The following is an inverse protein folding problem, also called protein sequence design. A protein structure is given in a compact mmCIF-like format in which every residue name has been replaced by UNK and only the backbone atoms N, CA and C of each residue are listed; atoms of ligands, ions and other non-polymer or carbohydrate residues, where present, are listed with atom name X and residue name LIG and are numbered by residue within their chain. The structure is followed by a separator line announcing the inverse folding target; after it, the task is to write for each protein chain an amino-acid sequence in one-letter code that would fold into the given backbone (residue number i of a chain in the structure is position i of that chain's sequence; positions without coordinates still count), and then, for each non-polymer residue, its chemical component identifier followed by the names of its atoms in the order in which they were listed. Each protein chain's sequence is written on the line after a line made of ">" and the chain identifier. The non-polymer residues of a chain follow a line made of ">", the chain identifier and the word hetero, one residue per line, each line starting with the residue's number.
data_IF_388793725501
#
_entry.id   IF_388793725501
#
_cell.length_a   1.000
_cell.length_b   1.000
_cell.length_c   1.000
_cell.angle_alpha   90.00
_cell.angle_beta   90.00
_cell.angle_gamma   90.00
#
_symmetry.space_group_name_H-M   'P 1'
#
loop_
_entity.id
_entity.type
_entity.pdbx_description
1 polymer ?
#
# COMPACT_ATOMS: atom_id res chain seq x y z
N UNK A 1 -3.76 5.06 22.18
CA UNK A 1 -4.18 3.92 22.40
C UNK A 1 -4.73 3.00 21.09
N UNK A 2 -4.77 1.65 20.69
CA UNK A 2 -4.98 0.87 19.77
C UNK A 2 -6.52 0.72 20.00
N UNK A 3 -7.18 -0.24 18.94
CA UNK A 3 -8.21 -0.57 18.64
C UNK A 3 -8.08 -2.34 19.89
N UNK A 4 -7.07 -2.78 19.90
CA UNK A 4 -7.26 -3.83 21.02
C UNK A 4 -6.88 -3.59 22.38
N UNK A 5 -7.00 -2.13 23.12
CA UNK A 5 -6.36 -1.48 24.09
C UNK A 5 -5.48 -1.55 24.48
N UNK A 6 -4.65 -1.67 23.62
CA UNK A 6 -2.87 -1.06 24.08
C UNK A 6 -2.80 0.01 23.78
N UNK A 7 -1.57 1.04 25.03
CA UNK A 7 -1.64 1.73 24.92
C UNK A 7 0.03 1.80 24.99
N UNK A 8 0.46 2.78 24.27
CA UNK A 8 2.01 2.79 24.09
C UNK A 8 2.25 4.84 23.96
N UNK A 9 3.20 5.07 24.92
CA UNK A 9 3.44 6.25 25.12
C UNK A 9 4.75 6.43 23.73
N UNK A 10 4.68 7.50 23.15
CA UNK A 10 5.30 8.20 22.61
C UNK A 10 6.26 9.17 22.87
N UNK A 11 7.66 9.00 22.49
CA UNK A 11 8.68 10.11 22.58
C UNK A 11 9.05 10.78 21.76
N UNK A 12 9.51 12.12 21.51
CA UNK A 12 10.46 12.70 20.87
C UNK A 12 11.31 11.86 20.21
N UNK A 13 11.60 11.50 19.23
CA UNK A 13 12.85 11.14 18.28
C UNK A 13 13.40 11.93 17.67
N UNK A 14 14.72 11.69 17.40
CA UNK A 14 16.40 12.58 16.65
C UNK A 14 16.26 11.98 15.42
N UNK A 15 15.89 13.37 14.28
CA UNK A 15 16.18 12.80 12.76
C UNK A 15 17.55 13.70 12.19
N UNK A 16 18.63 12.83 11.63
CA UNK A 16 19.81 13.80 11.39
C UNK A 16 20.13 13.45 9.85
N UNK A 17 20.29 14.72 9.58
CA UNK A 17 20.69 14.93 7.98
C UNK A 17 22.11 14.66 8.07
N UNK A 18 23.20 13.73 7.89
CA UNK A 18 24.69 13.72 7.77
C UNK A 18 25.50 13.62 6.71
N UNK A 19 26.68 14.24 6.44
CA UNK A 19 27.24 14.43 5.47
C UNK A 19 28.49 13.36 5.71
N UNK A 20 29.15 12.40 5.37
CA UNK A 20 29.74 11.53 6.11
C UNK A 20 29.06 11.67 7.37
N UNK A 21 30.38 11.88 8.42
CA UNK A 21 30.74 12.23 9.98
C UNK A 21 30.17 13.19 10.14
N UNK A 22 29.65 14.55 9.91
CA UNK A 22 29.73 15.57 9.45
C UNK A 22 27.86 15.61 9.72
N UNK A 23 27.26 15.89 11.00
CA UNK A 23 26.25 16.73 11.31
C UNK A 23 25.43 17.83 10.44
N UNK A 24 24.91 17.89 9.48
CA UNK A 24 24.09 18.69 8.67
C UNK A 24 23.18 19.71 9.28
N UNK A 25 22.16 18.80 9.76
CA UNK A 25 20.91 19.23 10.60
C UNK A 25 20.36 18.20 11.37
N UNK A 26 19.39 18.71 13.05
CA UNK A 26 18.45 17.76 13.65
C UNK A 26 17.19 18.23 13.54
N UNK A 27 16.28 17.42 13.47
CA UNK A 27 15.09 17.74 13.82
C UNK A 27 14.74 16.73 15.01
N UNK A 28 14.30 16.84 16.13
CA UNK A 28 13.26 16.33 17.20
C UNK A 28 11.66 16.66 16.70
N UNK A 29 11.22 15.39 17.07
CA UNK A 29 9.36 15.57 16.84
C UNK A 29 9.43 13.84 17.43
N UNK A 30 7.92 14.47 17.94
CA UNK A 30 7.05 13.09 18.20
C UNK A 30 6.97 12.00 16.68
N UNK A 31 7.16 10.50 16.76
CA UNK A 31 7.65 9.99 15.10
C UNK A 31 6.10 9.58 15.05
N UNK A 32 4.82 10.59 14.78
CA UNK A 32 3.52 10.47 14.56
C UNK A 32 3.00 11.34 13.44
N UNK A 33 2.61 10.78 12.56
CA UNK A 33 1.21 11.39 11.30
C UNK A 33 -0.06 11.45 11.85
N UNK A 34 -0.67 12.64 11.40
CA UNK A 34 -1.85 12.55 11.52
C UNK A 34 -2.39 11.23 10.53
N UNK A 35 -3.22 10.33 10.22
CA UNK A 35 -4.14 9.41 9.44
C UNK A 35 -5.20 9.41 9.43
N UNK A 36 -6.05 10.43 9.44
CA UNK A 36 -7.33 11.26 8.69
C UNK A 36 -7.83 9.77 7.41
N UNK A 37 -6.80 10.13 6.93
CA UNK A 37 -6.80 9.93 5.35
C UNK A 37 -5.88 9.55 4.70
N UNK A 38 -5.72 8.48 3.86
CA UNK A 38 -4.27 8.10 3.03
C UNK A 38 -4.47 7.91 1.69
N UNK A 39 -3.79 8.19 0.72
CA UNK A 39 -4.00 7.79 -0.58
C UNK A 39 -3.85 6.55 -1.11
N UNK A 40 -4.12 6.23 -2.11
CA UNK A 40 -4.23 4.22 -2.64
C UNK A 40 -2.95 4.49 -2.50
N UNK A 41 -2.05 5.14 -3.37
CA UNK A 41 -0.17 4.69 -3.25
C UNK A 41 0.43 4.72 -1.75
N UNK A 42 0.22 5.42 -1.07
CA UNK A 42 0.66 5.57 0.14
C UNK A 42 0.25 4.27 1.32
N UNK A 43 -0.70 3.31 0.94
CA UNK A 43 -1.39 2.55 1.36
C UNK A 43 -1.16 1.38 0.46
N UNK A 44 0.11 1.19 -0.14
CA UNK A 44 0.44 0.62 -0.88
C UNK A 44 1.42 -0.64 0.09
N UNK A 45 1.54 -1.64 0.14
CA UNK A 45 2.69 -2.63 0.82
C UNK A 45 2.11 -2.77 3.06
N UNK A 46 0.81 -1.87 2.54
CA UNK A 46 0.19 -2.03 3.85
C UNK A 46 -0.91 -2.90 4.46
N UNK A 47 -1.12 -3.56 5.56
CA UNK A 47 -2.13 -4.23 5.49
C UNK A 47 -3.31 -3.95 7.12
N UNK A 48 -4.25 -3.61 6.25
CA UNK A 48 -5.59 -2.95 7.42
C UNK A 48 -6.25 -3.84 7.75
N UNK A 49 -7.20 -3.40 8.68
CA UNK A 49 -7.74 -4.46 9.38
C UNK A 49 -9.04 -3.60 9.47
N UNK A 50 -9.19 -2.44 8.70
CA UNK A 50 -9.99 -1.98 8.19
C UNK A 50 -10.17 -0.74 7.58
N UNK A 51 -10.92 -0.65 6.21
CA UNK A 51 -11.15 0.89 5.23
C UNK A 51 -12.07 0.90 4.92
N UNK A 52 -12.40 2.36 5.13
CA UNK A 52 -12.98 2.72 4.11
C UNK A 52 -12.78 3.99 2.91
N UNK A 53 -12.69 3.04 1.62
CA UNK A 53 -12.55 3.12 0.36
C UNK A 53 -13.25 3.81 -0.31
N UNK A 54 -13.02 5.47 -1.01
CA UNK A 54 -13.76 5.76 -2.22
C UNK A 54 -12.78 5.61 -3.58
N UNK A 55 -13.24 5.02 -4.43
CA UNK A 55 -12.68 4.73 -5.87
C UNK A 55 -13.01 5.26 -6.88
N UNK A 56 -14.40 6.26 -6.38
CA UNK A 56 -15.52 6.99 -7.96
C UNK A 56 -13.96 8.05 -8.73
N UNK A 57 -13.51 7.89 -7.86
CA UNK A 57 -12.47 9.13 -8.77
C UNK A 57 -10.67 8.25 -9.53
N UNK A 58 -10.85 7.05 -9.17
CA UNK A 58 -9.52 6.31 -9.63
C UNK A 58 -8.97 6.61 -11.04
N UNK A 59 -7.85 6.70 -11.17
CA UNK A 59 -7.56 7.41 -13.07
C UNK A 59 -6.45 7.03 -13.09
N UNK A 60 -6.32 6.03 -12.65
CA UNK A 60 -5.24 4.83 -13.03
C UNK A 60 -5.61 3.26 -12.97
N UNK A 61 -5.16 2.47 -13.95
CA UNK A 61 -5.30 1.03 -13.64
C UNK A 61 -4.85 0.43 -12.78
N UNK A 62 -5.53 -0.71 -12.44
CA UNK A 62 -4.82 -1.18 -11.26
C UNK A 62 -5.24 -0.79 -9.79
N UNK A 63 -5.33 0.65 -9.74
CA UNK A 63 -5.65 1.55 -8.29
C UNK A 63 -6.93 0.36 -7.57
N UNK A 64 -7.77 0.09 -7.92
CA UNK A 64 -8.87 -0.32 -7.05
C UNK A 64 -8.51 -1.93 -6.53
N UNK A 65 -7.45 -2.67 -7.80
CA UNK A 65 -6.82 -3.98 -7.00
C UNK A 65 -5.98 -3.41 -5.71
N UNK A 66 -5.03 -2.50 -5.83
CA UNK A 66 -4.20 -2.29 -4.67
C UNK A 66 -5.02 -1.66 -3.47
N UNK A 67 -6.33 -1.10 -3.80
CA UNK A 67 -7.07 -0.13 -2.45
C UNK A 67 -7.69 -1.41 -1.72
N UNK A 68 -8.53 -2.22 -2.75
CA UNK A 68 -9.16 -3.20 -2.22
C UNK A 68 -8.44 -4.44 -1.32
N UNK A 69 -7.34 -4.56 -1.88
CA UNK A 69 -5.90 -5.53 -1.21
C UNK A 69 -5.54 -5.36 0.06
N UNK A 70 -6.07 -4.43 0.35
CA UNK A 70 -5.03 -3.49 1.26
C UNK A 70 -5.92 -4.05 3.06
N UNK A 71 -7.27 -4.88 2.91
CA UNK A 71 -7.73 -5.39 4.16
C UNK A 71 -7.64 -6.74 3.89
N UNK A 72 -7.72 -7.28 4.78
CA UNK A 72 -7.54 -9.18 5.00
C UNK A 72 -8.67 -9.58 4.92
N UNK A 73 -10.11 -8.94 4.85
CA UNK A 73 -11.41 -9.52 4.65
C UNK A 73 -12.08 -8.62 3.92
N UNK A 74 -13.57 -8.94 3.49
CA UNK A 74 -14.38 -7.95 2.73
C UNK A 74 -15.48 -7.39 4.38
N UNK A 75 -15.30 -8.29 5.00
CA UNK A 75 -16.32 -7.59 6.29
C UNK A 75 -15.73 -6.48 6.68
N UNK A 76 -14.50 -5.99 6.68
CA UNK A 76 -14.26 -5.04 7.11
C UNK A 76 -13.96 -3.93 5.76
N UNK A 77 -14.14 -3.86 4.48
CA UNK A 77 -14.30 -3.07 3.56
C UNK A 77 -15.51 -2.14 3.62
N UNK A 78 -15.49 -1.08 3.32
CA UNK A 78 -16.31 -0.20 3.12
C UNK A 78 -16.06 0.72 1.95
N UNK A 79 -17.37 0.39 0.80
CA UNK A 79 -16.67 1.18 -0.09
C UNK A 79 -18.14 2.29 -0.43
N UNK A 80 -17.23 3.61 -0.76
CA UNK A 80 -18.01 4.47 -0.88
C UNK A 80 -18.77 4.43 -2.33
N UNK A 81 -18.05 4.02 -3.12
CA UNK A 81 -17.97 4.00 -4.65
C UNK A 81 -16.80 3.72 -5.44
N UNK A 82 -17.33 3.44 -6.57
CA UNK A 82 -16.15 2.95 -7.36
C UNK A 82 -16.30 3.42 -8.78
N UNK A 83 -15.52 3.52 -9.72
CA UNK A 83 -15.95 4.01 -11.10
C UNK A 83 -15.06 2.54 -11.80
N UNK A 84 -15.55 2.78 -13.15
CA UNK A 84 -14.66 1.85 -14.31
C UNK A 84 -13.55 1.51 -14.05
N UNK A 85 -12.47 2.45 -14.05
CA UNK A 85 -11.00 2.60 -14.68
C UNK A 85 -10.57 2.03 -12.88
N UNK A 86 -11.06 2.02 -12.15
CA UNK A 86 -10.92 1.26 -10.70
C UNK A 86 -10.54 -0.06 -11.00
N UNK A 87 -11.57 -0.58 -12.05
CA UNK A 87 -11.67 -1.97 -11.98
C UNK A 87 -10.78 -2.64 -13.56
N UNK A 88 -10.02 -1.37 -14.02
CA UNK A 88 -9.20 -1.89 -15.34
C UNK A 88 -7.78 -2.52 -14.74
N UNK A 89 -7.14 -3.26 -15.84
CA UNK A 89 -5.83 -3.44 -15.21
C UNK A 89 -4.99 -3.35 -16.99
N UNK A 90 -4.23 -2.94 -16.26
CA UNK A 90 -3.10 -2.30 -17.47
C UNK A 90 -2.40 -3.46 -18.33
N UNK A 91 -2.63 -3.02 -19.80
CA UNK A 91 -2.64 -3.92 -20.62
C UNK A 91 -0.87 -4.59 -20.71
N UNK A 92 0.09 -3.74 -20.08
CA UNK A 92 1.18 -4.14 -20.52
C UNK A 92 1.42 -5.25 -19.60
N UNK A 93 0.76 -4.74 -17.80
CA UNK A 93 0.80 -5.82 -17.12
C UNK A 93 0.60 -7.20 -17.52
N UNK A 94 -0.96 -7.38 -18.23
CA UNK A 94 -1.63 -8.37 -19.22
C UNK A 94 -0.44 -9.29 -19.88
N UNK A 95 0.06 -8.35 -20.59
CA UNK A 95 1.25 -8.99 -21.65
C UNK A 95 2.20 -9.64 -21.10
N UNK A 96 3.30 -9.09 -20.03
CA UNK A 96 3.79 -9.51 -19.30
C UNK A 96 3.74 -10.60 -18.03
N UNK A 97 2.43 -10.82 -17.44
CA UNK A 97 2.21 -11.78 -17.40
C UNK A 97 1.77 -13.07 -18.21
N UNK A 98 1.51 -13.08 -19.33
CA UNK A 98 1.22 -14.10 -20.50
C UNK A 98 2.63 -14.67 -20.46
N UNK A 99 3.52 -13.96 -20.84
CA UNK A 99 5.54 -14.21 -20.73
C UNK A 99 5.42 -15.07 -19.93
N UNK A 100 5.67 -14.39 -18.31
CA UNK A 100 5.65 -15.38 -17.32
C UNK A 100 5.14 -16.66 -17.20
N UNK A 101 3.59 -16.66 -17.50
CA UNK A 101 2.91 -17.85 -17.14
C UNK A 101 3.72 -18.69 -18.23
N UNK A 102 4.02 -18.58 -19.69
CA UNK A 102 4.62 -19.37 -20.76
C UNK A 102 5.84 -19.92 -20.00
N UNK A 103 6.67 -18.85 -19.57
CA UNK A 103 7.66 -19.42 -19.01
C UNK A 103 8.56 -20.27 -17.84
N UNK A 104 7.15 -19.91 -16.90
CA UNK A 104 6.78 -20.62 -16.21
C UNK A 104 6.32 -22.80 -16.63
N UNK A 105 5.20 -22.58 -17.39
CA UNK A 105 5.03 -23.86 -17.87
C UNK A 105 6.10 -24.68 -18.65
N UNK A 106 6.98 -23.96 -19.22
CA UNK A 106 8.35 -24.46 -19.79
C UNK A 106 9.54 -24.83 -19.00
N UNK A 107 9.40 -23.70 -17.88
CA UNK A 107 10.34 -24.28 -16.85
C UNK A 107 9.51 -25.96 -16.09
N UNK A 108 8.13 -25.70 -15.53
CA UNK A 108 7.84 -27.15 -14.87
C UNK A 108 8.06 -28.20 -15.66
N UNK A 109 8.07 -27.90 -17.60
CA UNK A 109 8.35 -29.21 -18.53
C UNK A 109 10.10 -29.84 -18.19
N UNK A 110 10.47 -28.81 -18.47
CA UNK A 110 12.19 -28.72 -18.25
C UNK A 110 12.51 -29.42 -17.01
N UNK A 111 12.14 -29.67 -15.66
CA UNK A 111 12.59 -29.49 -14.51
C UNK A 111 11.81 -30.90 -13.94
N UNK A 112 10.88 -31.73 -14.58
CA UNK A 112 10.34 -32.76 -14.74
C UNK A 112 11.58 -34.10 -14.72
#
# INVERSE_FOLDING_TARGET
>A
EFRDGRRVTMVPDVWELRDGERKRASISQVPLRLAWAITVHKSQGMTLDAAKIDLRKAFVEGMGYVALSRVRDLDNLYLYGINRRALEVSPDALAIDEVLRRASRESVERYK
#
